data_IF_073228607650
#
_entry.id   IF_073228607650
#
_cell.length_a   1.000
_cell.length_b   1.000
_cell.length_c   1.000
_cell.angle_alpha   90.00
_cell.angle_beta   90.00
_cell.angle_gamma   90.00
#
_symmetry.space_group_name_H-M   'P 1'
#
loop_
_entity.id
_entity.type
_entity.pdbx_description
1 polymer ?
#
# COMPACT_ATOMS: atom_id res chain seq x y z
N UNK A 1 -19.61 12.76 -6.09
CA UNK A 1 -19.21 12.97 -4.65
C UNK A 1 -17.90 13.81 -4.95
N UNK A 2 -16.83 14.13 -6.02
CA UNK A 2 -16.06 14.90 -5.98
C UNK A 2 -16.44 16.52 -6.32
N UNK A 3 -17.43 16.38 -7.08
CA UNK A 3 -17.96 17.74 -7.97
C UNK A 3 -16.78 18.27 -8.46
N UNK A 4 -16.64 19.82 -8.39
CA UNK A 4 -15.13 20.63 -9.07
C UNK A 4 -13.62 20.09 -8.95
N UNK A 5 -13.76 18.90 -7.99
CA UNK A 5 -12.75 18.35 -7.58
C UNK A 5 -12.15 17.32 -8.08
N UNK A 6 -13.06 17.36 -9.58
CA UNK A 6 -12.57 15.63 -9.98
C UNK A 6 -11.69 16.11 -10.65
N UNK A 7 -10.85 17.06 -11.27
CA UNK A 7 -10.01 17.08 -12.47
C UNK A 7 -8.16 17.18 -11.59
N UNK A 8 -8.66 18.20 -10.38
CA UNK A 8 -7.17 18.10 -8.91
C UNK A 8 -6.95 16.60 -8.91
N UNK A 9 -8.49 15.71 -8.42
CA UNK A 9 -7.94 14.49 -8.02
C UNK A 9 -7.51 13.50 -9.33
N UNK A 10 -7.97 13.48 -10.64
CA UNK A 10 -7.33 13.22 -11.73
C UNK A 10 -5.87 13.45 -11.85
N UNK A 11 -5.45 14.70 -11.90
CA UNK A 11 -4.60 15.26 -11.67
C UNK A 11 -3.16 14.60 -10.68
N UNK A 12 -3.88 14.83 -9.76
CA UNK A 12 -3.39 14.15 -8.15
C UNK A 12 -3.02 12.53 -8.54
N UNK A 13 -3.69 11.24 -8.84
CA UNK A 13 -3.81 10.25 -9.05
C UNK A 13 -2.62 9.87 -10.37
N UNK A 14 -2.65 11.13 -11.22
CA UNK A 14 -1.16 10.70 -12.83
C UNK A 14 -0.19 10.78 -12.13
N UNK A 15 0.14 11.35 -11.07
CA UNK A 15 1.28 11.41 -10.45
C UNK A 15 1.95 10.88 -8.95
N UNK A 16 2.82 11.03 -8.83
CA UNK A 16 3.63 10.36 -7.59
C UNK A 16 3.29 11.39 -6.73
N UNK A 17 3.62 10.97 -5.10
CA UNK A 17 3.31 11.77 -4.08
C UNK A 17 4.49 12.62 -3.98
N UNK A 18 4.95 13.51 -3.34
CA UNK A 18 6.03 14.84 -3.87
C UNK A 18 7.07 13.88 -2.86
N UNK A 19 5.99 13.14 -1.80
CA UNK A 19 6.95 12.42 -0.83
C UNK A 19 6.75 11.21 -0.61
N UNK A 20 7.45 10.61 -0.72
CA UNK A 20 7.54 8.79 -0.71
C UNK A 20 7.86 8.34 0.67
N UNK A 21 6.68 7.96 1.38
CA UNK A 21 6.61 7.34 2.61
C UNK A 21 7.13 5.98 2.38
N UNK A 22 8.31 5.78 3.99
CA UNK A 22 8.60 4.31 4.22
C UNK A 22 8.87 4.25 5.82
N UNK A 23 8.38 3.17 6.18
CA UNK A 23 8.27 2.64 7.91
C UNK A 23 9.70 2.06 7.95
N UNK A 24 9.80 3.18 9.31
CA UNK A 24 11.55 2.36 9.76
C UNK A 24 10.81 1.50 10.91
N UNK A 25 11.75 0.17 10.89
CA UNK A 25 11.37 -0.78 11.71
C UNK A 25 12.21 -0.89 12.93
N UNK A 26 11.55 -0.22 13.98
CA UNK A 26 11.84 0.14 15.09
C UNK A 26 12.36 -0.90 16.08
N UNK A 27 12.37 -2.08 15.75
CA UNK A 27 13.09 -3.26 16.41
C UNK A 27 14.27 -3.53 15.91
N UNK A 28 14.89 -2.27 14.48
CA UNK A 28 16.14 -3.10 13.97
C UNK A 28 17.16 -2.09 13.85
N UNK A 29 16.21 -1.07 14.26
CA UNK A 29 16.88 0.93 13.71
C UNK A 29 16.46 1.89 14.08
N UNK A 30 16.65 2.96 14.14
CA UNK A 30 16.20 4.21 14.69
C UNK A 30 15.69 5.06 13.31
N UNK A 31 15.31 5.98 13.28
CA UNK A 31 14.43 6.92 12.09
C UNK A 31 15.63 7.87 11.40
N UNK A 32 16.53 8.11 12.69
CA UNK A 32 17.36 9.01 12.14
C UNK A 32 18.42 8.20 11.59
N UNK A 33 18.47 7.36 11.82
CA UNK A 33 19.37 6.58 10.97
C UNK A 33 19.83 6.19 9.80
N UNK A 34 18.40 5.56 9.57
CA UNK A 34 17.86 6.04 7.95
C UNK A 34 17.77 7.09 7.18
N UNK A 35 17.39 8.20 8.28
CA UNK A 35 16.93 9.52 7.60
C UNK A 35 18.73 9.99 7.08
N UNK A 36 19.84 9.59 7.77
CA UNK A 36 20.90 10.05 7.76
C UNK A 36 21.30 9.32 6.49
N UNK A 37 21.07 7.74 6.48
CA UNK A 37 21.81 7.33 5.22
C UNK A 37 20.81 7.64 3.70
N UNK A 38 19.61 8.19 3.55
CA UNK A 38 19.50 8.75 2.81
C UNK A 38 19.49 9.66 2.12
N UNK A 39 20.22 10.71 2.86
CA UNK A 39 20.67 11.97 2.82
C UNK A 39 22.17 11.60 2.67
N UNK A 40 23.17 10.66 2.92
CA UNK A 40 24.39 10.25 2.29
C UNK A 40 24.42 9.67 1.22
N UNK A 41 23.44 9.09 0.73
CA UNK A 41 23.94 8.82 -0.90
C UNK A 41 22.71 9.43 -1.50
N UNK A 42 22.99 11.01 -0.99
CA UNK A 42 22.03 11.85 -2.07
C UNK A 42 20.56 12.11 -2.02
N UNK A 43 19.57 11.64 -1.65
CA UNK A 43 18.35 11.81 -1.60
C UNK A 43 18.24 12.96 -0.29
N UNK A 44 16.41 13.40 -0.58
CA UNK A 44 16.21 14.16 0.32
C UNK A 44 14.94 13.34 1.36
N UNK A 45 15.79 13.23 2.85
CA UNK A 45 14.81 12.34 3.46
C UNK A 45 15.05 13.38 4.79
N UNK A 46 13.28 13.41 5.32
CA UNK A 46 13.18 13.82 6.62
C UNK A 46 12.36 12.72 7.24
N UNK A 47 12.73 12.50 8.83
CA UNK A 47 11.36 11.93 9.35
C UNK A 47 10.28 12.96 9.40
N UNK A 48 8.80 12.37 9.56
CA UNK A 48 8.00 12.42 9.73
C UNK A 48 7.31 13.29 11.12
N UNK A 49 6.56 14.52 11.28
CA UNK A 49 6.63 15.19 12.50
C UNK A 49 5.77 14.74 13.06
N UNK A 50 4.57 13.98 13.09
CA UNK A 50 3.31 13.26 13.85
C UNK A 50 3.72 11.35 14.11
N UNK A 51 4.33 11.00 13.19
CA UNK A 51 4.76 9.54 13.16
C UNK A 51 6.03 9.19 13.06
N UNK A 52 6.72 8.57 14.09
CA UNK A 52 7.55 8.24 15.08
C UNK A 52 8.54 7.58 14.19
N UNK A 53 7.84 6.53 13.68
CA UNK A 53 8.59 5.34 12.32
C UNK A 53 8.33 5.64 10.99
N UNK A 54 7.88 7.07 10.64
CA UNK A 54 8.15 7.56 9.32
C UNK A 54 9.00 8.29 9.07
N UNK A 55 9.69 7.75 7.76
CA UNK A 55 10.79 8.56 6.96
C UNK A 55 9.92 9.39 5.96
N UNK A 56 10.21 10.12 5.33
CA UNK A 56 9.89 10.73 3.82
C UNK A 56 10.71 10.91 2.72
N UNK A 57 10.91 10.40 1.68
CA UNK A 57 11.90 10.56 0.76
C UNK A 57 11.48 11.57 -0.26
N UNK A 58 11.70 12.80 -0.64
CA UNK A 58 11.38 13.66 -1.43
C UNK A 58 11.27 12.84 -3.09
N UNK A 59 10.44 12.97 -3.86
CA UNK A 59 10.55 12.37 -5.14
C UNK A 59 10.92 13.28 -5.84
N UNK A 60 11.75 12.94 -7.06
CA UNK A 60 12.48 14.24 -7.99
C UNK A 60 11.79 14.29 -9.62
N UNK A 61 11.40 15.78 -9.88
CA UNK A 61 10.80 15.89 -11.02
C UNK A 61 9.80 16.11 -10.96
N UNK A 62 8.65 15.95 -12.10
CA UNK A 62 9.03 15.64 -13.32
C UNK A 62 10.28 16.08 -13.99
N UNK A 63 10.86 14.92 -14.96
CA UNK A 63 12.09 15.22 -15.85
C UNK A 63 11.37 14.81 -17.11
N UNK A 64 11.35 15.56 -18.03
CA UNK A 64 11.14 15.46 -19.74
C UNK A 64 11.89 13.93 -20.05
N UNK A 65 11.09 12.92 -20.52
CA UNK A 65 11.63 11.45 -20.89
C UNK A 65 12.10 11.53 -22.39
N UNK A 66 13.05 12.47 -23.03
CA UNK A 66 13.35 12.23 -24.55
C UNK A 66 13.97 10.64 -25.10
N UNK A 67 13.14 10.72 -26.05
CA UNK A 67 13.98 9.08 -26.51
C UNK A 67 13.36 8.53 -28.08
N UNK A 68 14.28 9.13 -29.41
CA UNK A 68 14.44 8.92 -29.96
C UNK A 68 14.86 7.02 -29.86
N UNK A 69 14.17 6.43 -30.61
CA UNK A 69 14.47 4.62 -31.33
C UNK A 69 13.33 3.96 -30.68
N UNK A 70 13.79 3.11 -30.77
CA UNK A 70 13.17 1.53 -30.79
C UNK A 70 12.07 1.34 -29.28
N UNK A 71 10.95 0.65 -29.11
CA UNK A 71 10.90 1.09 -27.79
C UNK A 71 10.05 -0.25 -27.44
N UNK A 72 9.96 -0.05 -25.95
CA UNK A 72 9.92 -1.05 -25.42
C UNK A 72 8.60 -1.27 -24.36
N UNK A 73 7.11 -1.87 -24.86
CA UNK A 73 6.10 -1.79 -23.87
C UNK A 73 5.93 -2.32 -22.70
N UNK A 74 5.91 -2.07 -21.47
CA UNK A 74 5.85 -2.44 -20.29
C UNK A 74 4.24 -2.93 -20.18
N UNK A 75 4.03 -3.35 -18.79
CA UNK A 75 2.68 -3.64 -18.53
C UNK A 75 2.63 -2.75 -17.42
N UNK A 76 1.32 -2.11 -17.44
CA UNK A 76 0.69 -0.79 -16.37
C UNK A 76 1.70 -1.02 -15.23
N UNK A 77 1.39 -2.07 -14.17
CA UNK A 77 2.37 -1.56 -13.26
C UNK A 77 3.90 -1.58 -13.43
N UNK A 78 4.35 -2.09 -14.12
CA UNK A 78 5.54 -2.65 -14.34
C UNK A 78 6.44 -1.06 -15.01
N UNK A 79 5.32 -0.51 -15.68
CA UNK A 79 5.87 1.13 -16.44
C UNK A 79 5.26 2.38 -14.99
N UNK A 80 4.11 1.91 -14.42
CA UNK A 80 4.01 3.24 -12.84
C UNK A 80 5.14 2.65 -12.05
N UNK A 81 6.33 1.53 -12.06
CA UNK A 81 7.32 1.24 -11.45
C UNK A 81 8.56 1.92 -11.97
N UNK A 82 8.68 1.74 -13.52
CA UNK A 82 9.77 2.40 -14.25
C UNK A 82 10.03 4.23 -14.28
N UNK A 83 8.56 4.60 -14.15
CA UNK A 83 7.87 6.20 -13.83
C UNK A 83 8.31 6.59 -12.71
N UNK A 84 8.80 5.96 -11.71
CA UNK A 84 9.54 6.11 -10.17
C UNK A 84 11.09 6.03 -10.52
N UNK A 85 11.62 5.46 -11.07
CA UNK A 85 13.29 4.90 -11.47
C UNK A 85 13.42 3.88 -11.57
N UNK A 86 12.33 2.84 -11.41
CA UNK A 86 12.98 1.37 -11.29
C UNK A 86 13.28 0.67 -12.84
N UNK A 87 14.19 -0.21 -12.87
CA UNK A 87 14.14 -1.03 -13.68
C UNK A 87 13.08 -1.86 -14.52
N UNK A 88 12.91 -1.62 -15.50
CA UNK A 88 12.38 -2.92 -16.40
C UNK A 88 12.76 -3.96 -16.05
N UNK A 89 12.23 -5.49 -15.44
CA UNK A 89 12.40 -6.38 -15.60
C UNK A 89 11.65 -7.58 -16.32
N UNK A 90 12.08 -8.91 -16.95
CA UNK A 90 11.36 -9.62 -18.07
C UNK A 90 9.70 -9.71 -17.82
N UNK A 91 9.64 -10.51 -16.24
CA UNK A 91 8.02 -10.41 -16.38
C UNK A 91 7.67 -9.14 -16.42
N UNK A 92 7.71 -7.58 -16.45
CA UNK A 92 7.17 -6.64 -16.42
C UNK A 92 6.72 -6.09 -18.31
N UNK A 93 7.65 -6.88 -19.13
CA UNK A 93 7.80 -6.71 -20.61
C UNK A 93 6.52 -7.37 -21.31
N UNK A 94 5.91 -6.48 -21.86
CA UNK A 94 4.90 -7.08 -22.52
C UNK A 94 4.91 -7.24 -23.73
N UNK A 95 5.70 -6.46 -24.72
CA UNK A 95 6.22 -6.42 -25.78
C UNK A 95 7.07 -5.31 -26.29
N UNK A 96 8.26 -6.03 -27.12
CA UNK A 96 9.79 -5.56 -27.36
C UNK A 96 9.82 -5.57 -28.79
N UNK A 97 10.53 -4.13 -29.47
CA UNK A 97 10.36 -4.22 -30.75
C UNK A 97 12.07 -4.88 -30.85
N UNK A 98 12.38 -4.91 -32.47
CA UNK A 98 13.86 -5.24 -32.00
C UNK A 98 14.87 -4.18 -31.50
N UNK A 99 15.56 -5.36 -30.67
CA UNK A 99 16.07 -4.54 -30.04
C UNK A 99 17.10 -5.52 -29.58
N UNK A 100 18.79 -5.15 -29.32
CA UNK A 100 19.40 -6.09 -28.96
C UNK A 100 20.51 -5.00 -27.77
N UNK A 101 21.01 -6.24 -26.83
CA UNK A 101 22.01 -5.95 -25.67
C UNK A 101 22.73 -4.66 -26.22
N UNK A 102 22.75 -3.23 -25.57
CA UNK A 102 23.54 -2.31 -25.09
C UNK A 102 22.35 -1.50 -26.35
N UNK A 103 21.46 -2.05 -26.56
CA UNK A 103 20.53 -0.67 -27.60
C UNK A 103 20.09 0.16 -26.61
N UNK A 104 19.80 1.25 -27.11
CA UNK A 104 19.10 2.59 -26.11
C UNK A 104 17.67 2.50 -26.43
N UNK A 105 17.06 2.67 -25.51
CA UNK A 105 15.39 1.89 -26.07
C UNK A 105 14.43 2.76 -24.84
N UNK A 106 13.50 3.33 -25.51
CA UNK A 106 12.31 3.89 -24.81
C UNK A 106 11.15 2.73 -24.01
N UNK A 107 11.23 2.81 -23.00
CA UNK A 107 10.53 2.21 -21.93
C UNK A 107 8.53 2.93 -22.00
N UNK A 108 7.65 1.95 -22.61
CA UNK A 108 6.53 3.08 -22.80
C UNK A 108 5.08 2.39 -21.81
N UNK A 109 4.55 2.57 -21.51
CA UNK A 109 3.21 1.90 -20.99
C UNK A 109 2.25 1.12 -22.23
N UNK A 110 0.84 0.35 -21.87
CA UNK A 110 0.51 -0.21 -23.13
C UNK A 110 -0.52 0.73 -24.47
N UNK A 111 -0.69 1.83 -23.56
CA UNK A 111 -1.08 3.07 -24.44
C UNK A 111 -0.15 4.18 -24.94
N UNK A 112 1.12 3.64 -24.94
CA UNK A 112 2.37 4.26 -25.99
C UNK A 112 2.58 5.35 -25.31
N UNK A 113 2.42 6.11 -23.43
CA UNK A 113 2.93 6.89 -22.93
C UNK A 113 4.80 6.69 -22.60
N UNK A 114 5.21 7.47 -23.02
CA UNK A 114 6.43 7.53 -22.28
C UNK A 114 6.99 7.51 -20.99
N UNK A 115 7.49 6.48 -20.44
CA UNK A 115 7.39 6.44 -18.87
C UNK A 115 9.09 6.42 -17.87
N UNK A 116 10.22 6.06 -19.23
CA UNK A 116 11.44 6.23 -19.01
C UNK A 116 12.12 5.45 -20.33
N UNK A 117 13.54 5.39 -20.19
CA UNK A 117 14.73 5.42 -21.32
C UNK A 117 15.54 4.95 -20.78
N UNK A 118 15.86 3.45 -21.54
CA UNK A 118 17.46 2.96 -20.69
C UNK A 118 18.05 2.20 -21.92
N UNK A 119 18.64 1.32 -21.30
CA UNK A 119 19.54 0.72 -22.25
C UNK A 119 19.19 -1.15 -21.81
N UNK A 120 18.67 -1.65 -23.12
CA UNK A 120 18.74 -2.53 -22.89
C UNK A 120 19.40 -3.94 -22.90
N UNK A 121 19.28 -5.06 -21.99
CA UNK A 121 19.75 -6.04 -21.22
C UNK A 121 19.97 -6.99 -21.63
N UNK A 122 18.72 -7.27 -22.50
CA UNK A 122 18.46 -8.78 -23.60
C UNK A 122 18.22 -8.70 -24.89
N UNK A 123 18.32 -9.43 -25.71
CA UNK A 123 17.69 -9.47 -27.19
C UNK A 123 16.30 -9.97 -27.22
N UNK A 124 15.65 -8.93 -28.11
CA UNK A 124 14.23 -9.44 -28.64
C UNK A 124 14.09 -10.45 -28.73
N UNK A 125 12.90 -10.92 -27.95
CA UNK A 125 12.29 -12.57 -27.78
C UNK A 125 12.43 -13.48 -26.41
N UNK A 126 13.48 -12.78 -26.17
CA UNK A 126 13.75 -13.14 -24.34
C UNK A 126 12.43 -13.33 -23.58
N UNK A 127 11.68 -14.21 -23.26
CA UNK A 127 11.21 -14.52 -22.10
C UNK A 127 11.68 -15.39 -20.71
N UNK A 128 11.51 -14.40 -19.17
CA UNK A 128 12.10 -14.99 -18.41
C UNK A 128 11.21 -14.26 -16.91
N UNK A 129 11.27 -15.28 -16.08
CA UNK A 129 10.67 -14.81 -14.77
C UNK A 129 11.11 -14.08 -13.62
N UNK A 130 12.21 -13.99 -14.16
CA UNK A 130 13.51 -12.98 -13.34
C UNK A 130 14.22 -12.30 -14.32
N UNK A 131 15.25 -11.53 -13.80
CA UNK A 131 16.07 -10.55 -14.61
C UNK A 131 16.05 -9.28 -14.82
N UNK A 132 16.64 -8.06 -15.46
CA UNK A 132 16.65 -7.41 -15.72
C UNK A 132 15.98 -7.05 -17.27
N UNK A 133 15.48 -6.83 -17.99
CA UNK A 133 15.17 -6.79 -19.58
C UNK A 133 16.10 -5.09 -20.10
N UNK A 134 15.43 -3.67 -19.12
CA UNK A 134 16.13 -2.57 -19.64
C UNK A 134 16.73 -1.94 -18.33
N UNK A 135 17.62 -1.43 -17.92
CA UNK A 135 18.45 -0.18 -17.25
C UNK A 135 18.07 0.66 -17.30
N UNK A 136 17.32 1.42 -16.59
CA UNK A 136 16.48 2.65 -16.57
C UNK A 136 17.44 3.63 -16.82
N UNK A 137 18.13 4.72 -17.04
CA UNK A 137 18.49 5.35 -16.89
C UNK A 137 17.67 6.70 -16.72
N UNK A 138 16.97 7.24 -17.23
CA UNK A 138 15.99 8.10 -16.72
C UNK A 138 14.85 7.87 -16.93
N UNK A 139 13.85 8.55 -16.08
CA UNK A 139 12.09 8.33 -16.00
C UNK A 139 12.21 9.86 -15.67
N UNK A 140 10.52 9.61 -15.75
CA UNK A 140 9.73 10.54 -15.55
C UNK A 140 9.99 11.55 -14.30
N UNK A 141 10.10 10.32 -13.01
CA UNK A 141 10.59 10.55 -11.50
C UNK A 141 11.47 9.72 -11.06
N UNK A 142 12.36 9.96 -10.29
CA UNK A 142 13.16 9.49 -9.53
C UNK A 142 12.88 9.32 -8.19
N UNK A 143 13.15 8.30 -7.74
CA UNK A 143 13.48 7.51 -6.24
C UNK A 143 14.55 7.17 -6.13
N UNK A 144 15.48 7.08 -5.02
CA UNK A 144 16.39 5.82 -4.84
C UNK A 144 16.03 4.30 -5.24
N UNK A 145 16.77 3.21 -5.19
CA UNK A 145 16.67 2.13 -5.56
C UNK A 145 16.08 1.45 -4.00
N UNK A 146 15.53 1.83 -3.11
CA UNK A 146 14.93 1.57 -2.29
C UNK A 146 15.14 0.43 -1.81
N UNK A 147 14.61 -1.15 -2.44
CA UNK A 147 15.07 -2.08 -2.65
C UNK A 147 16.03 -2.82 -2.67
N UNK A 148 17.39 -1.97 -3.04
CA UNK A 148 18.63 -2.35 -3.58
C UNK A 148 19.60 -2.04 -2.01
N UNK A 149 18.36 -0.97 -1.29
CA UNK A 149 19.68 -0.38 -0.20
C UNK A 149 20.18 -1.41 1.02
N UNK A 150 21.26 -1.66 1.76
CA UNK A 150 21.21 -1.90 2.89
C UNK A 150 20.26 -1.86 3.93
N UNK A 151 19.69 -0.80 4.00
CA UNK A 151 18.49 -0.31 5.17
C UNK A 151 17.21 -1.02 4.95
N UNK A 152 16.79 -1.12 3.41
CA UNK A 152 16.02 -2.23 3.38
C UNK A 152 16.31 -4.08 3.23
N UNK A 153 17.37 -4.35 2.83
CA UNK A 153 18.09 -5.12 2.54
C UNK A 153 18.07 -6.25 4.20
N UNK A 154 18.84 -5.38 5.08
CA UNK A 154 18.76 -5.84 6.56
C UNK A 154 17.16 -5.83 7.19
N UNK A 155 16.62 -5.06 6.17
CA UNK A 155 14.80 -5.00 7.48
C UNK A 155 14.69 -4.17 7.77
N UNK A 156 15.67 -2.36 7.85
CA UNK A 156 15.24 -1.80 8.96
C UNK A 156 14.21 -1.00 8.30
N UNK A 157 14.24 -0.74 7.13
CA UNK A 157 12.57 -0.24 6.48
C UNK A 157 11.72 -1.04 5.63
N UNK A 158 10.72 -0.64 5.74
CA UNK A 158 9.40 -0.63 4.35
C UNK A 158 8.89 0.09 3.82
N UNK A 159 8.84 -0.01 2.34
CA UNK A 159 7.86 0.25 1.76
C UNK A 159 6.44 0.79 2.30
N UNK A 160 5.99 1.78 2.38
CA UNK A 160 4.49 1.70 2.61
C UNK A 160 4.32 3.10 3.43
N UNK A 161 2.87 3.08 2.61
CA UNK A 161 2.38 4.46 2.09
C UNK A 161 2.15 5.26 3.66
N UNK A 162 1.80 6.25 3.74
CA UNK A 162 1.73 7.48 4.82
C UNK A 162 0.60 6.74 5.67
N UNK A 163 -0.71 7.01 4.54
CA UNK A 163 -2.08 6.42 5.55
C UNK A 163 -2.24 5.10 5.90
N UNK A 164 -1.44 4.09 4.86
CA UNK A 164 -1.30 2.73 5.35
C UNK A 164 -0.61 2.64 6.77
N UNK A 165 0.84 3.23 7.04
CA UNK A 165 1.35 3.42 8.45
C UNK A 165 0.43 3.99 9.48
N UNK A 166 -0.37 5.06 9.17
CA UNK A 166 -1.44 5.71 10.22
C UNK A 166 -2.74 4.45 10.64
N UNK A 167 -3.11 3.46 9.28
CA UNK A 167 -3.93 2.64 9.70
C UNK A 167 -3.66 1.84 10.80
N UNK A 168 -2.34 1.31 11.10
CA UNK A 168 -1.81 0.61 11.82
C UNK A 168 -1.96 1.54 13.32
N UNK A 169 -1.41 2.85 13.25
CA UNK A 169 -1.34 3.49 14.39
C UNK A 169 -2.97 4.14 14.86
N UNK A 170 -3.96 4.07 14.12
CA UNK A 170 -5.67 4.37 14.39
C UNK A 170 -6.09 3.35 15.16
N UNK A 171 -5.39 1.48 14.41
CA UNK A 171 -6.10 0.33 15.23
C UNK A 171 -5.08 0.26 16.67
N UNK A 172 -4.17 1.14 16.78
CA UNK A 172 -3.81 1.26 18.60
C UNK A 172 -3.27 0.23 19.23
N UNK A 173 -2.59 -1.09 18.86
CA UNK A 173 -2.63 -2.10 18.83
C UNK A 173 -1.98 -2.52 20.11
N UNK A 174 -2.58 -2.67 21.72
CA UNK A 174 -1.78 -2.76 22.94
C UNK A 174 -1.08 -4.01 23.13
N UNK A 175 0.26 -3.77 24.09
CA UNK A 175 0.90 -5.24 24.29
C UNK A 175 -0.13 -5.95 25.43
N UNK A 176 0.03 -7.49 24.70
CA UNK A 176 -0.65 -8.36 25.58
C UNK A 176 -2.47 -8.54 24.75
N UNK A 177 -2.56 -7.76 24.04
CA UNK A 177 -3.86 -8.06 23.32
C UNK A 177 -3.73 -8.78 22.24
N UNK A 178 -5.08 -9.60 22.04
CA UNK A 178 -5.03 -10.61 20.79
C UNK A 178 -5.72 -10.18 19.26
N UNK A 179 -4.80 -10.05 18.21
CA UNK A 179 -4.88 -8.74 16.91
C UNK A 179 -4.92 -9.82 16.03
N UNK A 180 -6.44 -9.58 15.05
CA UNK A 180 -6.09 -10.34 13.96
C UNK A 180 -6.60 -9.37 12.78
N UNK A 181 -5.79 -9.41 11.71
CA UNK A 181 -5.71 -9.64 10.53
C UNK A 181 -6.33 -10.09 9.26
N UNK A 182 -7.41 -9.62 9.17
CA UNK A 182 -8.41 -10.63 8.33
C UNK A 182 -7.72 -10.55 6.95
N UNK A 183 -7.08 -9.79 6.39
CA UNK A 183 -6.54 -9.66 4.87
C UNK A 183 -4.66 -9.28 4.43
N UNK A 184 -3.91 -10.05 5.37
CA UNK A 184 -2.83 -9.67 5.68
C UNK A 184 -1.68 -9.55 5.16
N UNK A 185 -1.46 -9.99 3.75
CA UNK A 185 -0.35 -10.37 2.36
C UNK A 185 -0.65 -8.99 1.84
N UNK A 186 0.78 -8.12 1.55
CA UNK A 186 1.74 -8.76 1.74
C UNK A 186 2.45 -8.66 3.25
N UNK A 187 1.67 -8.23 4.02
CA UNK A 187 2.01 -7.92 5.73
C UNK A 187 2.76 -6.74 6.17
N UNK A 188 2.64 -5.64 5.28
CA UNK A 188 3.28 -4.02 5.62
C UNK A 188 2.55 -3.72 6.67
N UNK A 189 0.96 -4.22 6.87
CA UNK A 189 0.30 -3.55 7.98
C UNK A 189 0.55 -4.41 9.29
N UNK A 190 0.54 -5.79 9.06
CA UNK A 190 0.82 -7.17 9.90
C UNK A 190 2.16 -6.51 10.85
N UNK A 191 3.11 -6.49 9.71
CA UNK A 191 4.26 -6.19 10.58
C UNK A 191 4.73 -5.10 10.97
N UNK A 192 3.62 -3.75 11.02
CA UNK A 192 3.87 -2.75 11.72
C UNK A 192 2.62 -2.57 12.98
N UNK A 193 1.83 -3.27 13.03
CA UNK A 193 1.42 -4.07 14.07
C UNK A 193 2.31 -4.51 15.37
N UNK A 194 3.00 -5.72 14.74
CA UNK A 194 3.69 -6.59 15.51
C UNK A 194 5.02 -5.49 15.93
N UNK A 195 5.30 -4.09 15.49
CA UNK A 195 6.54 -3.50 15.41
C UNK A 195 5.99 -2.33 16.73
N UNK A 196 4.53 -2.09 16.73
CA UNK A 196 3.94 -1.17 17.63
C UNK A 196 3.96 -2.10 18.99
N UNK A 197 3.63 -3.63 19.18
CA UNK A 197 3.63 -4.56 20.10
C UNK A 197 4.63 -4.78 20.31
N UNK A 198 6.22 -4.08 19.84
CA UNK A 198 7.28 -4.74 20.49
C UNK A 198 7.36 -6.45 19.84
N UNK A 199 6.78 -6.88 18.92
CA UNK A 199 7.16 -8.23 18.71
C UNK A 199 6.32 -9.21 19.76
N UNK A 200 5.84 -8.96 21.04
CA UNK A 200 5.46 -9.49 21.95
C UNK A 200 4.00 -10.43 21.87
N UNK A 201 3.38 -9.54 20.82
CA UNK A 201 1.57 -9.47 20.61
C UNK A 201 1.74 -11.17 20.29
N UNK A 202 -0.14 -11.41 20.49
CA UNK A 202 -0.49 -12.50 19.97
C UNK A 202 -1.30 -11.86 18.31
N UNK A 203 -0.64 -11.99 16.82
CA UNK A 203 -1.25 -11.82 16.08
C UNK A 203 -1.77 -12.82 14.94
N UNK A 204 -2.76 -12.93 14.86
CA UNK A 204 -3.41 -13.99 13.62
C UNK A 204 -3.38 -13.26 12.35
N UNK A 205 -2.88 -13.48 11.37
CA UNK A 205 -3.15 -12.94 10.06
C UNK A 205 -3.05 -13.92 9.24
N UNK A 206 -4.28 -13.66 8.43
CA UNK A 206 -4.81 -14.86 7.35
C UNK A 206 -4.72 -13.69 5.57
N UNK A 207 -4.66 -15.25 5.35
CA UNK A 207 -4.60 -14.94 3.87
C UNK A 207 -4.85 -16.04 2.81
N UNK A 208 -5.51 -15.95 1.86
CA UNK A 208 -6.49 -16.97 1.10
C UNK A 208 -5.52 -17.81 0.54
N UNK A 209 -4.25 -16.89 -0.51
CA UNK A 209 -3.56 -17.41 -1.48
C UNK A 209 -2.49 -17.95 -1.06
N UNK A 210 -2.44 -18.74 -1.14
CA UNK A 210 -0.67 -19.39 -0.57
C UNK A 210 0.62 -19.37 -1.23
N UNK A 211 0.76 -18.30 -2.11
CA UNK A 211 1.50 -17.46 -3.15
C UNK A 211 1.58 -16.34 -2.61
N UNK A 212 1.06 -15.86 -1.89
CA UNK A 212 0.85 -14.34 -0.86
C UNK A 212 1.03 -14.62 0.34
N UNK A 213 0.81 -16.08 0.82
CA UNK A 213 1.41 -16.48 2.26
C UNK A 213 2.77 -16.56 2.20
N UNK A 214 3.32 -17.48 1.03
CA UNK A 214 4.84 -17.53 0.89
C UNK A 214 5.39 -16.00 1.11
N UNK A 215 5.06 -14.88 -0.09
CA UNK A 215 6.12 -13.80 0.18
C UNK A 215 6.13 -12.71 1.68
N UNK A 216 4.44 -13.05 2.03
CA UNK A 216 4.59 -12.66 3.17
C UNK A 216 5.61 -13.07 4.19
N UNK A 217 5.69 -14.54 3.84
CA UNK A 217 6.93 -15.13 4.96
C UNK A 217 8.14 -14.51 4.97
N UNK A 218 8.26 -14.53 4.16
CA UNK A 218 9.72 -14.28 3.41
C UNK A 218 9.98 -12.50 4.07
N UNK A 219 9.19 -11.81 3.85
CA UNK A 219 9.18 -10.39 4.42
C UNK A 219 8.93 -10.59 5.60
N UNK A 220 7.84 -11.21 6.59
CA UNK A 220 8.12 -11.36 8.07
C UNK A 220 9.60 -12.08 8.52
N UNK A 221 10.20 -12.22 7.81
CA UNK A 221 11.68 -12.70 8.15
C UNK A 221 12.73 -11.98 7.86
N UNK A 222 12.10 -11.08 6.96
CA UNK A 222 13.65 -10.19 6.49
C UNK A 222 13.13 -9.12 7.48
N UNK A 223 12.23 -8.91 8.02
CA UNK A 223 11.75 -7.58 8.95
C UNK A 223 11.87 -7.93 10.57
N UNK A 224 12.88 -9.55 10.71
CA UNK A 224 12.98 -10.12 11.89
C UNK A 224 11.23 -10.42 13.26
N UNK A 225 10.31 -10.28 12.41
CA UNK A 225 9.01 -10.25 12.91
C UNK A 225 8.35 -12.18 12.87
N UNK A 226 8.44 -12.17 14.73
CA UNK A 226 8.02 -13.43 15.25
C UNK A 226 7.47 -13.69 15.89
N UNK A 227 6.11 -12.80 16.28
CA UNK A 227 4.63 -12.70 17.24
C UNK A 227 3.59 -13.06 15.63
N UNK A 228 3.94 -13.04 14.83
CA UNK A 228 2.67 -13.39 13.66
C UNK A 228 2.59 -14.99 13.35
N UNK A 229 0.89 -15.63 13.78
CA UNK A 229 1.16 -16.80 13.03
C UNK A 229 -0.03 -16.72 11.93
N UNK A 230 0.75 -16.86 11.06
CA UNK A 230 0.18 -16.66 9.54
C UNK A 230 -0.65 -17.96 8.98
N UNK A 231 -1.92 -18.02 8.64
CA UNK A 231 -2.96 -19.05 8.54
C UNK A 231 -3.58 -18.89 7.24
N UNK A 232 -3.46 -19.84 6.52
CA UNK A 232 -4.46 -19.95 5.53
C UNK A 232 -6.29 -19.80 5.40
N UNK A 233 -6.74 -19.08 5.17
CA UNK A 233 -8.09 -19.14 5.09
C UNK A 233 -9.04 -18.13 4.39
N UNK A 234 -10.65 -18.10 4.48
CA UNK A 234 -11.36 -17.50 3.60
C UNK A 234 -11.66 -16.54 4.75
N UNK A 235 -10.86 -15.30 4.92
CA UNK A 235 -11.28 -14.28 6.46
C UNK A 235 -12.80 -14.15 6.61
N UNK A 236 -13.70 -14.06 5.45
CA UNK A 236 -15.06 -13.81 5.19
C UNK A 236 -15.99 -14.64 6.50
N UNK A 237 -15.64 -15.78 6.71
CA UNK A 237 -16.16 -17.09 7.35
C UNK A 237 -15.64 -17.18 8.68
N UNK A 238 -14.38 -16.99 9.45
CA UNK A 238 -13.63 -16.79 10.32
C UNK A 238 -14.40 -16.90 11.45
N UNK A 239 -15.43 -16.11 11.35
CA UNK A 239 -16.87 -16.14 12.64
C UNK A 239 -17.51 -17.92 12.69
N UNK A 240 -17.67 -18.61 11.44
CA UNK A 240 -18.01 -19.69 11.49
C UNK A 240 -16.85 -20.81 11.64
N UNK A 241 -15.44 -20.60 11.03
CA UNK A 241 -14.62 -21.40 10.85
C UNK A 241 -13.56 -21.67 12.24
N UNK A 242 -13.83 -20.44 13.27
CA UNK A 242 -13.14 -20.34 14.51
C UNK A 242 -13.84 -19.43 15.21
N UNK A 243 -15.06 -20.56 15.66
CA UNK A 243 -16.26 -19.97 16.34
C UNK A 243 -15.67 -19.25 18.26
N UNK A 244 -14.57 -19.97 18.83
CA UNK A 244 -13.63 -19.68 19.83
C UNK A 244 -13.39 -18.42 19.77
N UNK A 245 -12.67 -18.19 18.18
CA UNK A 245 -12.04 -16.82 18.12
C UNK A 245 -12.50 -15.27 18.24
N UNK A 246 -11.52 -15.15 19.36
CA UNK A 246 -11.89 -13.38 19.87
C UNK A 246 -10.68 -12.51 19.98
N UNK A 247 -10.86 -11.44 19.59
CA UNK A 247 -10.18 -10.61 18.84
C UNK A 247 -10.00 -9.19 19.99
N UNK A 248 -9.56 -8.52 20.66
CA UNK A 248 -9.24 -7.36 21.14
C UNK A 248 -9.21 -6.31 20.64
N UNK A 249 -8.60 -6.35 18.94
CA UNK A 249 -8.67 -5.50 17.85
C UNK A 249 -8.80 -6.07 16.79
N UNK A 250 -9.27 -6.10 15.25
CA UNK A 250 -9.55 -6.73 14.41
C UNK A 250 -8.91 -5.16 13.23
N UNK A 251 -7.98 -6.00 12.16
CA UNK A 251 -7.83 -4.88 11.05
C UNK A 251 -8.66 -5.77 9.90
N UNK A 252 -9.78 -4.72 9.32
CA UNK A 252 -9.83 -5.39 8.15
C UNK A 252 -9.50 -4.25 6.73
N UNK A 253 -8.24 -4.74 5.99
CA UNK A 253 -7.93 -4.30 4.69
C UNK A 253 -7.83 -4.63 3.74
N UNK A 254 -9.37 -4.70 3.18
CA UNK A 254 -9.85 -6.17 2.26
C UNK A 254 -9.18 -5.49 0.88
N UNK A 255 -9.23 -6.62 0.19
CA UNK A 255 -9.17 -6.16 -1.42
C UNK A 255 -10.25 -5.44 -2.03
N UNK A 256 -9.87 -4.17 -2.51
CA UNK A 256 -10.77 -3.08 -3.08
C UNK A 256 -10.18 -2.78 -4.78
N UNK A 257 -10.88 -2.04 -5.20
CA UNK A 257 -10.45 -1.53 -6.45
C UNK A 257 -9.57 -0.29 -6.75
N UNK A 258 -8.71 -0.37 -5.76
CA UNK A 258 -7.45 0.48 -5.69
C UNK A 258 -7.30 1.80 -6.52
N UNK A 259 -8.03 2.34 -6.47
CA UNK A 259 -8.41 3.37 -7.16
C UNK A 259 -8.03 4.44 -7.03
N UNK A 260 -7.07 4.78 -5.96
CA UNK A 260 -6.31 6.21 -4.99
C UNK A 260 -5.17 5.71 -5.44
N UNK A 261 -4.47 4.53 -5.70
CA UNK A 261 -2.89 4.15 -5.44
C UNK A 261 -2.69 4.96 -6.77
N UNK A 262 -1.40 5.88 -6.57
CA UNK A 262 -0.47 6.55 -7.05
C UNK A 262 0.98 6.32 -7.34
N UNK A 263 1.54 6.40 -8.46
CA UNK A 263 1.22 7.01 -9.69
C UNK A 263 0.31 6.24 -10.56
N UNK A 264 -0.92 6.88 -11.49
CA UNK A 264 -1.61 5.71 -11.95
C UNK A 264 -2.31 6.52 -13.36
N UNK A 265 -0.81 5.70 -14.18
CA UNK A 265 -1.05 6.25 -16.00
C UNK A 265 -2.25 6.04 -16.50
N UNK A 266 -3.51 5.11 -15.92
CA UNK A 266 -4.49 5.41 -16.67
C UNK A 266 -5.17 4.43 -15.45
N UNK A 267 -6.91 4.17 -16.22
CA UNK A 267 -7.82 3.05 -15.39
C UNK A 267 -8.85 2.94 -16.22
N UNK A 268 -9.53 1.35 -15.32
CA UNK A 268 -10.58 0.69 -16.76
C UNK A 268 -11.48 0.19 -15.70
N UNK A 269 -11.08 -0.41 -14.09
CA UNK A 269 -12.55 -0.38 -13.39
C UNK A 269 -13.80 0.42 -13.59
N UNK A 270 -14.99 -0.52 -14.05
CA UNK A 270 -16.08 0.08 -13.84
C UNK A 270 -16.75 0.00 -12.79
N UNK A 271 -18.20 0.62 -12.94
CA UNK A 271 -18.78 0.81 -12.05
C UNK A 271 -19.80 -0.83 -10.94
N UNK A 272 -19.56 -2.04 -12.17
CA UNK A 272 -19.91 -3.24 -11.68
C UNK A 272 -18.57 -3.62 -10.76
N UNK A 273 -17.22 -3.61 -11.03
CA UNK A 273 -16.31 -3.69 -10.42
C UNK A 273 -16.50 -3.33 -8.69
N UNK A 274 -16.39 -1.66 -8.59
CA UNK A 274 -16.91 -1.45 -7.94
C UNK A 274 -17.85 -1.76 -6.47
N UNK A 275 -19.32 -2.09 -7.05
CA UNK A 275 -20.36 -2.41 -6.38
C UNK A 275 -19.89 -3.99 -6.01
N UNK A 276 -19.56 -4.47 -6.92
CA UNK A 276 -18.75 -6.07 -6.23
C UNK A 276 -18.21 -5.67 -5.08
N UNK A 277 -16.74 -5.19 -5.32
CA UNK A 277 -16.29 -4.94 -4.25
C UNK A 277 -16.36 -4.74 -2.85
N UNK A 278 -17.35 -3.48 -3.13
CA UNK A 278 -18.40 -3.15 -1.83
C UNK A 278 -19.23 -4.27 -0.97
N UNK A 279 -19.93 -4.72 -2.04
CA UNK A 279 -20.24 -6.20 -1.47
C UNK A 279 -19.74 -7.19 -1.36
N UNK A 280 -18.63 -7.49 -1.20
CA UNK A 280 -17.48 -8.23 -0.69
C UNK A 280 -16.88 -7.99 0.40
N UNK A 281 -16.50 -6.44 0.22
CA UNK A 281 -16.06 -5.90 1.65
C UNK A 281 -17.07 -5.78 2.78
N UNK A 282 -18.48 -5.71 2.85
CA UNK A 282 -19.02 -5.95 3.79
C UNK A 282 -19.05 -7.64 4.47
N UNK A 283 -18.76 -8.12 4.13
CA UNK A 283 -18.79 -9.69 4.30
C UNK A 283 -17.60 -10.22 5.02
N UNK A 284 -16.08 -9.52 5.35
CA UNK A 284 -15.38 -8.87 5.65
C UNK A 284 -15.40 -8.61 7.02
N UNK A 285 -16.32 -7.66 6.67
CA UNK A 285 -16.95 -6.71 8.21
C UNK A 285 -18.06 -7.57 8.99
N UNK A 286 -18.80 -8.30 8.38
CA UNK A 286 -19.87 -9.15 8.91
C UNK A 286 -18.89 -10.09 10.22
N UNK A 287 -17.87 -10.37 9.71
CA UNK A 287 -16.94 -11.22 10.08
C UNK A 287 -16.31 -10.92 11.53
N UNK A 288 -15.48 -9.63 10.82
CA UNK A 288 -14.65 -8.80 11.82
C UNK A 288 -15.55 -8.52 13.28
N UNK A 289 -17.33 -8.12 13.22
CA UNK A 289 -17.88 -8.01 14.10
C UNK A 289 -18.16 -8.83 15.20
N UNK A 290 -18.20 -10.20 14.40
CA UNK A 290 -18.49 -11.53 15.25
C UNK A 290 -17.35 -11.59 15.94
N UNK A 291 -15.74 -11.50 15.81
CA UNK A 291 -14.56 -11.95 15.55
C UNK A 291 -14.45 -10.98 17.19
N UNK A 292 -14.90 -9.72 16.88
CA UNK A 292 -14.00 -8.46 17.84
C UNK A 292 -15.17 -8.70 18.99
N UNK A 293 -14.31 -8.71 20.00
CA UNK A 293 -15.18 -8.44 21.98
C UNK A 293 -15.52 -7.60 21.84
N UNK A 294 -16.45 -7.54 22.87
CA UNK A 294 -17.85 -6.73 23.39
C UNK A 294 -16.41 -5.47 23.97
N UNK A 295 -16.73 -4.05 22.81
CA UNK A 295 -15.66 -2.90 23.57
C UNK A 295 -14.46 -3.45 22.16
N UNK A 296 -14.42 -4.35 21.60
CA UNK A 296 -13.44 -4.78 20.96
C UNK A 296 -13.17 -3.29 19.46
N UNK A 297 -12.07 -3.21 18.84
CA UNK A 297 -11.87 -2.66 18.00
C UNK A 297 -11.72 -3.40 16.80
N UNK A 298 -12.32 -2.56 15.23
CA UNK A 298 -12.47 -3.14 13.96
C UNK A 298 -12.11 -1.63 13.73
N UNK A 299 -10.80 -1.94 12.61
CA UNK A 299 -10.08 -0.27 11.77
C UNK A 299 -10.54 -0.75 10.91
N UNK A 300 -11.26 -0.47 9.51
CA UNK A 300 -11.52 -0.80 7.60
C UNK A 300 -10.53 0.07 7.60
N UNK A 301 -9.67 -0.37 6.49
CA UNK A 301 -8.99 0.50 5.12
C UNK A 301 -9.34 0.11 3.93
N UNK A 302 -9.10 0.92 3.33
CA UNK A 302 -9.02 0.82 1.62
C UNK A 302 -8.26 1.95 0.71
N UNK A 303 -7.74 1.63 -0.07
CA UNK A 303 -6.86 2.25 -1.01
C UNK A 303 -7.85 3.26 -1.91
N UNK A 304 -8.65 2.73 -2.07
CA UNK A 304 -9.78 3.19 -2.61
C UNK A 304 -10.26 4.98 -2.59
N UNK A 305 -11.23 5.40 -3.37
CA UNK A 305 -11.71 6.30 -3.09
C UNK A 305 -13.12 6.65 -3.57
N UNK A 306 -13.79 5.44 -3.81
CA UNK A 306 -15.09 5.61 -3.81
C UNK A 306 -15.97 5.93 -2.57
N UNK A 307 -17.19 6.26 -3.44
CA UNK A 307 -18.20 5.80 -1.64
C UNK A 307 -19.11 4.80 -1.03
N UNK A 308 -18.90 4.01 -2.16
CA UNK A 308 -19.23 2.31 -1.99
C UNK A 308 -18.57 1.76 -1.47
N UNK A 309 -17.34 1.71 -1.45
CA UNK A 309 -16.25 0.96 -1.21
C UNK A 309 -15.83 1.16 0.12
N UNK A 310 -16.35 2.52 0.53
CA UNK A 310 -16.03 3.42 2.04
C UNK A 310 -17.07 3.79 2.95
N UNK A 311 -18.01 5.09 2.50
CA UNK A 311 -18.86 5.54 3.79
C UNK A 311 -20.14 4.35 3.67
N UNK A 312 -20.14 3.95 2.85
CA UNK A 312 -21.45 3.26 2.49
C UNK A 312 -20.99 1.60 3.22
N UNK A 313 -20.06 1.66 3.31
CA UNK A 313 -19.59 0.07 3.54
C UNK A 313 -19.89 0.15 5.29
N UNK A 314 -18.94 1.45 6.08
CA UNK A 314 -18.83 1.88 7.19
C UNK A 314 -20.42 1.96 7.37
N UNK A 315 -21.55 3.09 7.02
CA UNK A 315 -22.88 2.94 7.13
C UNK A 315 -23.52 1.37 7.30
N UNK A 316 -23.24 1.26 6.78
CA UNK A 316 -23.94 -0.61 6.68
C UNK A 316 -23.19 -1.19 7.92
N UNK A 317 -22.32 -1.28 8.37
CA UNK A 317 -20.79 -1.71 9.40
C UNK A 317 -22.01 -1.02 10.83
N UNK A 318 -21.94 0.60 10.64
CA UNK A 318 -22.52 0.89 11.89
C UNK A 318 -24.42 0.46 12.18
N UNK A 319 -24.91 0.59 11.18
CA UNK A 319 -26.62 -0.27 11.05
C UNK A 319 -26.74 -1.23 11.62
N UNK A 320 -26.18 -2.43 10.55
CA UNK A 320 -26.39 -4.00 10.16
C UNK A 320 -25.31 -4.62 11.34
N UNK A 321 -24.27 -4.07 12.04
CA UNK A 321 -23.67 -4.83 12.66
C UNK A 321 -23.00 -4.62 14.12
N UNK A 322 -23.56 -3.41 14.81
CA UNK A 322 -23.66 -3.33 16.16
C UNK A 322 -22.50 -2.83 16.48
N UNK A 323 -21.35 -1.97 15.20
CA UNK A 323 -20.55 -1.39 15.20
C UNK A 323 -20.47 0.27 15.65
N UNK A 324 -19.86 0.70 16.58
CA UNK A 324 -20.22 2.19 16.97
C UNK A 324 -18.64 2.61 16.04
N UNK A 325 -19.14 4.41 15.64
CA UNK A 325 -18.05 5.30 14.84
C UNK A 325 -17.28 5.66 15.72
N UNK A 326 -16.21 5.46 15.53
CA UNK A 326 -15.20 6.31 16.70
C UNK A 326 -13.97 7.88 16.26
N UNK A 327 -14.09 8.38 16.82
CA UNK A 327 -13.11 9.27 16.66
C UNK A 327 -11.77 8.67 16.92
N UNK A 328 -10.72 8.92 15.60
CA UNK A 328 -9.23 7.99 15.12
C UNK A 328 -8.40 8.90 16.27
N UNK A 329 -7.36 8.05 16.91
CA UNK A 329 -6.77 8.45 17.82
C UNK A 329 -5.82 9.50 17.40
N UNK A 330 -5.28 9.38 15.74
CA UNK A 330 -4.35 10.00 15.49
C UNK A 330 -4.73 11.00 14.04
N UNK A 331 -4.80 12.31 13.96
CA UNK A 331 -5.09 12.53 12.39
C UNK A 331 -3.32 13.22 11.75
N UNK A 332 -2.92 13.25 10.99
CA UNK A 332 -1.78 13.66 10.41
C UNK A 332 -2.28 15.14 9.08
N UNK A 333 -0.98 15.83 8.86
CA UNK A 333 -1.36 16.25 7.37
C UNK A 333 -2.25 15.51 6.52
N UNK A 334 -3.34 16.18 5.78
CA UNK A 334 -3.73 15.86 4.95
C UNK A 334 -5.04 14.36 4.99
N UNK A 335 -4.95 14.58 6.52
CA UNK A 335 -6.24 13.15 6.70
C UNK A 335 -7.59 14.08 6.56
N UNK A 336 -7.77 14.34 5.76
CA UNK A 336 -9.18 14.97 6.19
C UNK A 336 -10.54 13.95 6.46
N UNK A 337 -11.77 14.64 6.64
CA UNK A 337 -12.22 13.94 7.14
C UNK A 337 -13.41 12.77 5.78
N UNK A 338 -14.46 12.09 6.59
CA UNK A 338 -14.93 11.74 5.63
C UNK A 338 -16.34 12.22 5.48
N UNK A 339 -16.82 11.79 3.71
CA UNK A 339 -17.70 12.55 3.40
C UNK A 339 -19.30 12.21 3.78
N UNK A 340 -19.85 13.52 4.63
CA UNK A 340 -20.82 12.93 5.64
C UNK A 340 -20.49 11.96 7.19
N UNK A 341 -19.28 11.73 7.33
CA UNK A 341 -18.91 10.98 8.33
C UNK A 341 -17.27 11.59 8.88
N UNK A 342 -17.17 11.96 9.94
CA UNK A 342 -16.33 13.25 10.04
C UNK A 342 -15.52 12.56 11.02
N UNK A 343 -15.49 11.42 11.59
CA UNK A 343 -14.90 10.70 12.17
C UNK A 343 -13.77 9.52 11.03
N UNK A 344 -14.63 9.55 10.20
CA UNK A 344 -13.29 8.61 9.38
C UNK A 344 -12.28 9.32 8.58
N UNK A 345 -11.51 8.90 7.93
CA UNK A 345 -10.23 9.79 7.72
C UNK A 345 -9.90 9.40 6.48
N UNK A 346 -9.78 10.60 5.55
CA UNK A 346 -9.60 10.65 3.74
C UNK A 346 -8.33 10.78 3.51
N UNK A 347 -7.36 10.68 2.47
CA UNK A 347 -7.12 11.27 2.24
C UNK A 347 -6.92 10.95 0.61
N UNK A 348 -7.41 12.70 -0.15
CA UNK A 348 -7.72 12.45 -1.12
C UNK A 348 -6.87 13.47 -2.37
N UNK A 349 -6.05 12.71 -3.36
CA UNK A 349 -5.03 13.10 -4.16
C UNK A 349 -5.04 14.39 -4.86
N UNK A 350 -6.46 15.12 -4.99
CA UNK A 350 -6.78 16.25 -5.12
C UNK A 350 -6.22 17.38 -4.47
N UNK A 351 -6.10 17.20 -3.07
CA UNK A 351 -5.98 17.66 -2.02
C UNK A 351 -4.85 17.47 -0.96
N UNK A 352 -4.24 16.25 -1.01
CA UNK A 352 -2.95 16.04 -0.38
C UNK A 352 -1.82 15.34 -1.14
N UNK A 353 -0.61 15.38 -0.62
CA UNK A 353 0.33 14.73 -1.09
C UNK A 353 0.64 13.42 -0.66
N UNK A 354 -0.70 12.13 -0.65
CA UNK A 354 -0.95 10.87 -0.62
C UNK A 354 -1.15 10.32 -1.72
N UNK A 355 -1.38 9.17 -1.74
CA UNK A 355 -2.56 7.84 -2.47
C UNK A 355 -3.81 8.34 -2.07
N UNK A 356 -4.81 8.18 -2.32
CA UNK A 356 -6.30 8.42 -2.43
C UNK A 356 -6.30 7.11 -1.35
N UNK A 357 -7.20 7.43 -0.15
CA UNK A 357 -7.36 6.26 0.85
C UNK A 357 -8.35 6.39 1.99
N UNK A 358 -8.89 5.55 2.63
CA UNK A 358 -9.86 5.45 3.55
C UNK A 358 -9.45 4.86 4.68
N UNK A 359 -10.14 5.22 5.91
CA UNK A 359 -9.62 4.77 7.35
C UNK A 359 -10.86 4.58 7.82
N UNK A 360 -11.56 3.94 8.65
CA UNK A 360 -12.74 4.27 9.64
C UNK A 360 -12.37 3.16 11.16
N UNK A 361 -12.04 3.91 12.27
CA UNK A 361 -12.58 3.52 13.73
C UNK A 361 -13.24 2.91 13.94
N UNK A 362 -14.08 1.41 14.32
CA UNK A 362 -14.93 0.84 14.70
C UNK A 362 -15.20 0.60 15.97
N UNK A 363 -15.84 0.56 17.32
CA UNK A 363 -15.57 -0.37 18.16
C UNK A 363 -17.14 -1.21 18.19
N UNK A 364 -16.41 -2.21 18.51
CA UNK A 364 -18.03 -3.59 18.73
C UNK A 364 -19.08 -2.87 20.23
N UNK A 365 -20.05 -2.72 19.90
CA UNK A 365 -20.94 -2.39 21.15
C UNK A 365 -21.01 -3.03 22.47
N UNK A 366 -20.80 -3.20 23.57
CA UNK A 366 -20.94 -3.79 24.66
C UNK A 366 -21.77 -4.70 25.03
#
# INVERSE_FOLDING_TARGET
MYGSRVQALLEGLGTPPRRYAVRVNTIRGEVDEVVEYFNGIGAKCKAHEAIEEAALISVEGPFEVDGLGNSITAKKHAAESVMLGSNLYLPGVMRMQRAKVGDRVRIEDPRGHPVGFGVSKIHSGIRGNEGIAVQTLQSIYRLPPIRETPVFIDGKIQEQSLPAILTSRILDPQPGETIVDMCAAPGGKTAHIAQLQGDTGRILAFEHSPRRIGRMRAELDRLGIRSVTLERADSRYLDKDRPSLKADRVLVDPPCTALGVRPKLYEETGVAEVLSSAAFQKQFLRSAARIAKPGGVVVYSTCTITLEENEDVVRFACEELGLELEEPPLRVEGAGSGMGLKECVRFDPGLCEAPGFFIARLRRSR
#
